data_IF_636074554406
#
_entry.id   IF_636074554406
#
_cell.length_a   1.000
_cell.length_b   1.000
_cell.length_c   1.000
_cell.angle_alpha   90.00
_cell.angle_beta   90.00
_cell.angle_gamma   90.00
#
_symmetry.space_group_name_H-M   'P 1'
#
loop_
_entity.id
_entity.type
_entity.pdbx_description
1 polymer ?
#
# COMPACT_ATOMS: atom_id res chain seq x y z
N UNK A 1 -23.49 -13.39 -0.64
CA UNK A 1 -23.49 -12.64 0.93
C UNK A 1 -23.26 -13.16 2.00
N UNK A 2 -21.74 -12.96 2.57
CA UNK A 2 -21.56 -11.61 3.26
C UNK A 2 -20.24 -11.67 3.54
N UNK A 3 -19.56 -10.60 3.11
CA UNK A 3 -18.32 -10.26 3.42
C UNK A 3 -18.35 -9.87 5.04
N UNK A 4 -17.39 -9.76 5.90
CA UNK A 4 -17.56 -9.56 7.41
C UNK A 4 -17.32 -8.16 7.35
N UNK A 5 -18.64 -7.90 7.89
CA UNK A 5 -18.39 -6.19 8.17
C UNK A 5 -17.27 -5.96 9.45
N UNK A 6 -16.80 -5.13 9.41
CA UNK A 6 -15.30 -4.43 10.58
C UNK A 6 -16.48 -3.53 11.03
N UNK A 7 -16.72 -3.13 12.10
CA UNK A 7 -17.45 -1.84 12.52
C UNK A 7 -16.61 -0.79 13.17
N UNK A 8 -16.89 0.36 13.63
CA UNK A 8 -15.24 1.17 13.60
C UNK A 8 -15.46 1.30 15.09
N UNK A 9 -15.36 0.54 15.74
CA UNK A 9 -15.02 0.33 17.09
C UNK A 9 -14.29 -1.17 16.92
N UNK A 10 -13.80 -1.51 16.11
CA UNK A 10 -12.70 -2.13 16.20
C UNK A 10 -11.23 -1.94 15.92
N UNK A 11 -11.38 -0.63 15.87
CA UNK A 11 -10.19 0.45 15.36
C UNK A 11 -9.85 1.23 16.29
N UNK A 12 -8.85 1.03 17.40
CA UNK A 12 -8.45 2.25 18.31
C UNK A 12 -7.61 2.96 17.87
N UNK A 13 -7.63 4.01 17.42
CA UNK A 13 -6.08 4.85 17.02
C UNK A 13 -4.91 4.97 18.04
N UNK A 14 -3.96 4.64 17.92
CA UNK A 14 -2.56 4.68 19.37
C UNK A 14 -2.48 6.37 19.07
N UNK A 15 -2.74 7.35 18.41
CA UNK A 15 -2.41 8.71 17.86
C UNK A 15 -3.08 9.38 19.16
N UNK A 16 -2.53 10.57 19.75
CA UNK A 16 -3.37 11.71 20.69
C UNK A 16 -4.74 12.39 19.58
N UNK A 17 -5.58 13.33 19.82
CA UNK A 17 -6.00 13.83 19.32
C UNK A 17 -4.90 15.38 19.25
N UNK A 18 -4.77 15.43 18.04
CA UNK A 18 -3.96 17.03 17.64
C UNK A 18 -4.76 17.64 16.72
N UNK A 19 -5.56 18.83 17.31
CA UNK A 19 -6.16 19.83 16.53
C UNK A 19 -5.72 20.27 15.33
N UNK A 20 -6.38 19.83 14.00
CA UNK A 20 -5.70 20.39 12.72
C UNK A 20 -5.11 21.36 12.15
N UNK A 21 -3.37 21.37 12.05
CA UNK A 21 -2.69 22.04 11.13
C UNK A 21 -2.88 21.69 10.20
N UNK A 22 -3.65 20.70 9.90
CA UNK A 22 -3.74 20.19 8.06
C UNK A 22 -5.36 20.31 6.91
N UNK A 23 -5.89 21.43 7.15
CA UNK A 23 -6.79 21.70 6.39
C UNK A 23 -6.80 21.56 4.74
N UNK A 24 -5.89 21.46 4.44
CA UNK A 24 -5.47 21.63 3.15
C UNK A 24 -5.37 20.33 2.02
N UNK A 25 -5.90 19.29 2.38
CA UNK A 25 -5.89 17.98 1.53
C UNK A 25 -6.43 18.21 0.50
N UNK A 26 -6.13 17.98 -1.00
CA UNK A 26 -6.34 17.98 -1.98
C UNK A 26 -7.68 16.91 -2.48
N UNK A 27 -7.82 16.10 -1.69
CA UNK A 27 -8.63 14.77 -1.68
C UNK A 27 -9.51 14.48 -0.17
N UNK A 28 -10.52 13.49 -0.27
CA UNK A 28 -11.30 13.09 0.60
C UNK A 28 -10.44 12.00 1.73
N UNK A 29 -10.08 12.84 3.00
CA UNK A 29 -9.14 11.56 3.76
C UNK A 29 -10.00 10.39 4.48
N UNK A 30 -11.37 10.86 4.58
CA UNK A 30 -12.38 10.03 4.73
C UNK A 30 -12.07 8.35 4.07
N UNK A 31 -12.24 8.76 2.71
CA UNK A 31 -12.48 7.73 1.68
C UNK A 31 -11.19 7.00 1.71
N UNK A 32 -9.89 7.97 1.82
CA UNK A 32 -8.42 7.32 1.72
C UNK A 32 -8.01 6.20 3.06
N UNK A 33 -8.29 6.74 4.02
CA UNK A 33 -8.56 5.88 5.28
C UNK A 33 -9.37 4.51 5.60
N UNK A 34 -10.81 4.67 4.34
CA UNK A 34 -11.80 3.55 4.17
C UNK A 34 -11.09 2.89 3.25
N UNK A 35 -10.37 3.04 2.43
CA UNK A 35 -9.67 2.28 1.62
C UNK A 35 -8.29 1.88 1.56
N UNK A 36 -7.65 2.41 2.71
CA UNK A 36 -6.42 2.06 3.34
C UNK A 36 -6.73 0.66 4.61
N UNK A 37 -8.05 1.01 4.95
CA UNK A 37 -8.84 0.06 5.72
C UNK A 37 -8.54 -1.42 5.17
N UNK A 38 -9.49 -1.43 3.43
CA UNK A 38 -10.06 -2.41 3.08
C UNK A 38 -8.58 -3.13 2.56
N UNK A 39 -7.31 -2.26 2.17
CA UNK A 39 -6.47 -2.81 1.89
C UNK A 39 -5.33 -3.40 3.12
N UNK A 40 -5.66 -2.89 4.36
CA UNK A 40 -5.21 -3.73 5.52
C UNK A 40 -5.62 -4.79 5.77
N UNK A 41 -6.56 -5.15 5.74
CA UNK A 41 -7.55 -5.95 5.71
C UNK A 41 -7.38 -7.53 4.53
N UNK A 42 -6.99 -6.84 3.68
CA UNK A 42 -6.96 -7.64 2.88
C UNK A 42 -5.48 -8.30 2.75
N UNK A 43 -4.70 -7.46 3.06
CA UNK A 43 -3.25 -7.93 3.11
C UNK A 43 -2.65 -8.80 4.55
N UNK A 44 -4.11 -8.17 5.80
CA UNK A 44 -3.95 -9.53 6.73
C UNK A 44 -4.36 -10.72 6.78
N UNK A 45 -5.35 -11.09 5.74
CA UNK A 45 -6.18 -12.37 5.52
C UNK A 45 -4.60 -13.02 4.14
N UNK A 46 -4.62 -12.59 3.24
CA UNK A 46 -3.50 -13.12 2.34
C UNK A 46 -2.05 -13.35 3.46
N UNK A 47 -1.54 -12.56 4.74
CA UNK A 47 -0.47 -13.14 5.81
C UNK A 47 -1.24 -14.41 6.51
N UNK A 48 -2.43 -14.54 7.06
CA UNK A 48 -3.29 -15.03 7.91
C UNK A 48 -2.82 -16.75 6.81
N UNK A 49 -3.65 -16.80 5.45
CA UNK A 49 -3.70 -17.46 4.64
C UNK A 49 -2.32 -18.05 4.23
N UNK A 50 -1.21 -17.37 4.83
CA UNK A 50 0.23 -17.88 4.40
C UNK A 50 0.76 -17.10 2.69
N UNK A 51 0.42 -16.41 2.21
CA UNK A 51 0.52 -16.06 0.79
C UNK A 51 1.38 -14.77 0.96
N UNK A 52 1.57 -14.25 1.60
CA UNK A 52 2.95 -13.11 2.27
C UNK A 52 3.33 -13.28 3.85
N UNK A 53 4.81 -13.20 4.08
CA UNK A 53 4.89 -13.21 5.30
C UNK A 53 4.76 -12.24 6.11
N UNK A 54 5.32 -10.70 5.73
CA UNK A 54 4.70 -9.65 6.39
C UNK A 54 4.47 -8.33 5.65
N UNK A 55 3.13 -7.35 5.81
CA UNK A 55 2.98 -6.35 5.10
C UNK A 55 3.05 -5.21 6.25
N UNK A 56 3.42 -3.90 5.37
CA UNK A 56 3.15 -2.23 6.31
C UNK A 56 2.48 -1.23 5.40
N UNK A 57 1.87 -0.56 6.04
CA UNK A 57 0.94 0.43 5.63
C UNK A 57 1.40 1.59 6.23
N UNK A 58 2.06 2.63 5.94
CA UNK A 58 2.81 3.93 6.53
C UNK A 58 2.03 5.50 5.46
N UNK A 59 2.22 6.18 6.40
CA UNK A 59 2.10 7.60 5.64
C UNK A 59 2.97 8.45 6.47
N UNK A 60 3.85 8.78 6.03
CA UNK A 60 5.30 9.68 6.56
C UNK A 60 4.62 10.72 7.22
N UNK A 61 4.96 11.21 8.34
CA UNK A 61 4.09 12.47 8.75
C UNK A 61 5.14 14.12 8.07
N UNK A 62 5.89 13.69 7.77
CA UNK A 62 6.83 14.78 6.91
C UNK A 62 6.37 15.14 4.86
N UNK A 63 5.68 13.98 4.97
CA UNK A 63 4.94 14.27 3.63
C UNK A 63 3.62 14.99 3.43
N UNK A 64 2.87 15.33 4.75
CA UNK A 64 1.59 15.97 5.03
C UNK A 64 0.88 15.31 4.52
N UNK A 65 0.79 13.54 4.57
CA UNK A 65 -0.44 12.92 4.04
C UNK A 65 -0.09 12.73 2.60
N UNK A 66 0.98 13.23 2.06
CA UNK A 66 0.72 12.77 0.14
C UNK A 66 1.49 11.82 0.00
N UNK A 67 1.56 10.93 0.85
CA UNK A 67 2.38 10.08 0.47
C UNK A 67 2.36 8.81 1.12
N UNK A 68 1.70 7.50 0.48
CA UNK A 68 1.06 6.55 1.22
C UNK A 68 2.30 5.36 0.73
N UNK A 69 2.84 4.91 1.94
CA UNK A 69 4.24 3.44 1.28
C UNK A 69 3.56 2.37 1.96
N UNK A 70 3.34 1.43 0.69
CA UNK A 70 3.12 -0.16 1.29
C UNK A 70 4.07 -0.64 1.00
N UNK A 71 4.56 -1.56 2.13
CA UNK A 71 5.89 -2.49 2.41
C UNK A 71 4.96 -3.81 2.31
N UNK A 72 5.58 -4.58 1.43
CA UNK A 72 5.49 -6.35 1.46
C UNK A 72 6.42 -6.90 1.53
N UNK A 73 6.63 -7.67 2.54
CA UNK A 73 8.08 -8.61 2.33
C UNK A 73 7.44 -10.65 2.59
N UNK A 74 7.78 -10.82 1.01
CA UNK A 74 7.69 -12.27 0.83
C UNK A 74 7.85 -12.08 -0.86
N UNK A 75 8.71 -13.23 -1.20
CA UNK A 75 9.13 -13.31 -2.36
C UNK A 75 8.40 -13.97 -3.71
N UNK A 76 6.72 -14.03 -2.84
CA UNK A 76 6.33 -14.26 -4.33
C UNK A 76 5.50 -13.36 -4.71
N UNK A 77 4.89 -12.62 -3.79
CA UNK A 77 4.35 -11.48 -5.22
C UNK A 77 5.25 -10.09 -5.66
N UNK A 78 6.79 -10.35 -4.80
CA UNK A 78 7.65 -10.04 -5.34
C UNK A 78 8.15 -10.51 -6.89
N UNK A 79 8.23 -11.87 -6.68
CA UNK A 79 8.80 -12.03 -8.20
C UNK A 79 7.53 -12.33 -9.01
N UNK A 80 6.43 -12.03 -8.90
CA UNK A 80 5.02 -11.86 -10.14
C UNK A 80 5.04 -10.56 -10.35
N UNK A 81 5.54 -9.53 -9.36
CA UNK A 81 5.83 -7.86 -10.34
C UNK A 81 6.85 -8.01 -10.96
N UNK A 82 8.35 -8.73 -10.43
CA UNK A 82 9.71 -8.28 -11.27
C UNK A 82 9.34 -9.55 -12.90
N UNK A 83 8.80 -10.36 -12.97
CA UNK A 83 8.57 -10.87 -13.85
C UNK A 83 7.55 -10.32 -15.06
N UNK A 84 6.61 -9.76 -14.23
CA UNK A 84 5.65 -8.95 -15.24
C UNK A 84 6.21 -7.95 -15.50
N UNK A 85 6.93 -7.28 -14.68
CA UNK A 85 7.56 -5.95 -15.50
C UNK A 85 8.61 -6.35 -15.82
N UNK A 86 9.37 -7.36 -16.50
CA UNK A 86 10.59 -7.98 -17.05
C UNK A 86 9.96 -8.62 -18.31
N UNK A 87 8.89 -8.85 -18.64
CA UNK A 87 7.67 -9.08 -20.04
C UNK A 87 7.63 -8.10 -20.80
N UNK A 88 7.42 -6.36 -20.54
CA UNK A 88 7.23 -5.61 -20.27
C UNK A 88 5.63 -5.07 -20.81
N UNK A 89 4.62 -5.85 -19.97
CA UNK A 89 3.34 -5.89 -20.19
C UNK A 89 3.14 -4.73 -18.93
N UNK A 90 1.91 -4.11 -19.60
CA UNK A 90 1.74 -2.89 -18.85
C UNK A 90 1.02 -3.28 -18.10
N UNK A 91 0.78 -4.45 -17.04
CA UNK A 91 -0.18 -5.41 -16.38
C UNK A 91 0.83 -5.15 -14.80
N UNK A 92 0.09 -4.52 -14.35
CA UNK A 92 0.30 -4.05 -12.87
C UNK A 92 0.25 -5.64 -11.99
N UNK A 93 1.53 -6.05 -11.69
CA UNK A 93 1.30 -7.16 -10.98
C UNK A 93 0.53 -7.02 -9.33
N UNK A 94 0.58 -7.96 -8.86
CA UNK A 94 -0.56 -8.50 -7.89
C UNK A 94 -0.57 -7.27 -6.96
N UNK A 95 0.18 -7.13 -6.26
CA UNK A 95 0.74 -6.07 -4.87
C UNK A 95 -0.33 -4.36 -6.24
N UNK A 96 0.33 -4.26 -6.71
CA UNK A 96 -0.11 -3.00 -7.63
C UNK A 96 -1.43 -3.09 -7.91
N UNK A 97 -1.59 -4.34 -8.37
CA UNK A 97 -3.30 -3.97 -8.59
C UNK A 97 -4.06 -4.43 -7.75
N UNK A 98 -3.61 -4.45 -6.53
CA UNK A 98 -4.10 -4.63 -5.33
C UNK A 98 -4.72 -2.81 -4.89
N UNK A 99 -3.77 -2.67 -4.36
CA UNK A 99 -3.16 -1.07 -3.99
C UNK A 99 -3.76 -0.06 -5.58
N UNK A 100 -4.13 -0.33 -6.99
CA UNK A 100 -4.72 0.16 -7.89
C UNK A 100 -6.36 0.20 -7.13
N UNK A 101 -7.16 -1.28 -6.99
CA UNK A 101 -8.33 -1.66 -6.90
C UNK A 101 -8.90 -0.58 -5.88
N UNK A 102 -7.96 -0.86 -4.90
CA UNK A 102 -8.48 0.29 -3.41
C UNK A 102 -8.82 2.11 -3.75
N UNK A 103 -7.40 2.41 -4.20
CA UNK A 103 -7.40 3.86 -4.91
C UNK A 103 -8.23 4.04 -5.71
N UNK A 104 -8.83 3.21 -6.83
CA UNK A 104 -9.82 3.43 -7.61
C UNK A 104 -11.08 3.48 -7.01
N UNK A 105 -11.19 2.75 -5.64
CA UNK A 105 -12.38 2.53 -5.31
C UNK A 105 -12.52 4.01 -4.29
N UNK A 106 -11.93 4.34 -3.85
CA UNK A 106 -11.69 5.36 -3.21
C UNK A 106 -11.62 6.74 -4.00
N UNK A 107 -11.76 6.56 -5.16
CA UNK A 107 -11.88 7.93 -6.25
C UNK A 107 -10.33 8.87 -5.89
N UNK A 108 -9.03 8.21 -5.39
CA UNK A 108 -8.16 9.81 -5.54
C UNK A 108 -7.53 9.23 -6.36
N UNK A 109 -6.53 10.00 -7.35
CA UNK A 109 -5.65 10.31 -8.18
C UNK A 109 -4.39 9.77 -7.61
N UNK A 110 -3.90 9.10 -7.73
CA UNK A 110 -2.10 9.29 -7.54
C UNK A 110 -1.18 8.82 -8.60
N UNK A 111 -0.44 8.92 -8.09
CA UNK A 111 1.11 8.03 -8.87
C UNK A 111 1.91 7.24 -8.13
N UNK A 112 1.79 5.94 -8.95
CA UNK A 112 2.29 4.49 -7.90
C UNK A 112 3.72 4.03 -8.67
N UNK A 113 4.67 4.27 -7.96
CA UNK A 113 6.05 4.34 -8.11
C UNK A 113 6.40 2.32 -7.29
N UNK A 114 7.13 1.42 -7.98
CA UNK A 114 7.18 0.41 -7.08
C UNK A 114 8.46 0.00 -7.07
N UNK A 115 9.27 -0.27 -6.16
CA UNK A 115 10.40 -0.14 -6.09
C UNK A 115 10.90 -1.60 -4.83
N UNK A 116 11.71 -2.18 -5.44
CA UNK A 116 12.52 -3.54 -5.16
C UNK A 116 13.74 -3.14 -3.95
N UNK A 117 13.90 -3.55 -2.58
CA UNK A 117 14.37 -3.30 -1.83
C UNK A 117 14.99 -4.83 -1.61
N UNK A 118 16.29 -4.50 -1.29
CA UNK A 118 17.12 -5.17 -0.88
C UNK A 118 18.28 -4.61 0.23
N UNK A 119 17.49 -5.32 1.58
CA UNK A 119 18.25 -4.45 2.81
C UNK A 119 19.36 -5.00 3.39
N UNK A 120 19.90 -6.41 2.26
CA UNK A 120 20.82 -6.89 2.74
C UNK A 120 22.50 -7.18 2.11
N UNK A 121 22.10 -6.56 0.87
CA UNK A 121 23.56 -6.04 -0.13
C UNK A 121 23.66 -4.76 -0.96
N UNK A 122 25.22 -4.62 -1.10
CA UNK A 122 25.28 -3.43 -1.72
C UNK A 122 25.98 -3.61 -3.06
N UNK A 123 25.78 -5.03 -3.57
CA UNK A 123 26.28 -5.92 -5.01
C UNK A 123 24.64 -5.95 -5.26
N UNK A 124 24.60 -5.32 -6.80
CA UNK A 124 23.39 -5.58 -7.35
C UNK A 124 23.57 -6.69 -8.40
N UNK A 125 24.51 -7.39 -8.23
CA UNK A 125 25.13 -8.64 -9.19
C UNK A 125 23.80 -9.53 -8.63
N UNK A 126 23.43 -9.68 -7.52
CA UNK A 126 22.51 -10.51 -7.53
C UNK A 126 20.78 -10.24 -6.78
N UNK A 127 20.33 -10.22 -8.04
CA UNK A 127 18.78 -9.46 -7.60
C UNK A 127 18.13 -10.02 -7.19
N UNK A 128 18.25 -10.70 -5.73
CA UNK A 128 17.25 -11.31 -4.43
C UNK A 128 16.86 -10.12 -3.79
N UNK A 129 15.23 -9.26 -4.07
CA UNK A 129 15.20 -8.27 -3.33
C UNK A 129 13.95 -9.33 -2.37
N UNK A 130 13.91 -8.82 -0.72
CA UNK A 130 13.02 -9.30 0.09
C UNK A 130 12.12 -8.58 0.42
N UNK A 131 12.05 -7.36 -0.09
CA UNK A 131 10.97 -6.22 0.30
C UNK A 131 10.51 -5.77 -0.99
N UNK A 132 8.99 -5.81 -1.12
CA UNK A 132 8.30 -4.68 -2.37
C UNK A 132 7.78 -3.54 -1.64
N UNK A 133 8.40 -2.10 -2.17
CA UNK A 133 7.54 -1.48 -1.63
C UNK A 133 6.98 -0.70 -2.62
N UNK A 134 5.37 -0.49 -2.57
CA UNK A 134 4.73 0.52 -3.47
C UNK A 134 4.66 1.98 -2.89
N UNK A 135 5.03 3.55 -3.61
CA UNK A 135 4.84 4.44 -3.09
C UNK A 135 3.84 5.28 -3.78
N UNK A 136 2.61 5.68 -3.30
CA UNK A 136 1.78 6.48 -3.61
C UNK A 136 1.97 7.64 -3.21
N UNK A 137 2.08 8.74 -4.20
CA UNK A 137 2.52 10.81 -4.13
C UNK A 137 1.59 10.68 -5.14
N UNK A 138 1.75 12.04 -4.94
CA UNK A 138 0.10 12.92 -5.39
C UNK A 138 -0.79 12.85 -5.40
N UNK A 139 -1.08 12.02 -4.22
CA UNK A 139 -2.68 12.21 -3.87
C UNK A 139 -3.71 13.62 -4.04
N UNK A 140 -4.75 13.40 -4.88
CA UNK A 140 -5.69 14.44 -5.51
C UNK A 140 -6.89 13.60 -5.72
N UNK A 141 -8.04 14.31 -5.45
CA UNK A 141 -9.23 14.01 -5.37
C UNK A 141 -9.30 14.02 -7.26
N UNK A 142 -10.48 12.73 -7.68
CA UNK A 142 -10.71 12.62 -8.61
C UNK A 142 -11.64 13.07 -9.58
#
# INVERSE_FOLDING_TARGET
ELAPLADRKDYSSPFRDIKDEFEDYDYDKGSLLDGLGALKVSLDKLRSAGLIGYSEISIPYDDYGSVVTVAIDDYVPIGAEILLSEQNYSIAGPASALVRSVMDKAKINYNLDVFYLDPSTTKQSVYNPSQLLLSLSNLRQR
#
